data_IF_867064100415
#
_entry.id   IF_867064100415
#
_cell.length_a   1.000
_cell.length_b   1.000
_cell.length_c   1.000
_cell.angle_alpha   90.00
_cell.angle_beta   90.00
_cell.angle_gamma   90.00
#
_symmetry.space_group_name_H-M   'P 1'
#
loop_
_entity.id
_entity.type
_entity.pdbx_description
1 polymer ?
#
# COMPACT_ATOMS: atom_id res chain seq x y z
N UNK A 1 31.13 -5.11 -31.70
CA UNK A 1 31.20 -4.28 -30.73
C UNK A 1 30.60 -4.02 -29.19
N UNK A 2 31.46 -4.09 -28.40
CA UNK A 2 31.20 -3.92 -26.77
C UNK A 2 31.32 -2.44 -25.87
N UNK A 3 30.28 -2.07 -25.79
CA UNK A 3 29.83 -1.54 -24.54
C UNK A 3 30.13 -1.27 -23.12
N UNK A 4 30.58 -0.65 -22.84
CA UNK A 4 31.23 -0.54 -21.14
C UNK A 4 30.25 0.69 -20.32
N UNK A 5 29.44 0.83 -19.89
CA UNK A 5 29.28 1.37 -18.81
C UNK A 5 30.06 2.10 -17.89
N UNK A 6 30.36 3.41 -17.95
CA UNK A 6 31.09 3.75 -16.99
C UNK A 6 30.47 4.35 -15.48
N UNK A 7 29.43 4.88 -15.49
CA UNK A 7 28.93 5.02 -14.13
C UNK A 7 27.43 5.28 -14.41
N UNK A 8 26.51 5.17 -13.06
CA UNK A 8 25.28 5.70 -13.53
C UNK A 8 24.44 5.95 -12.18
N UNK A 9 23.49 7.01 -11.95
CA UNK A 9 23.19 7.43 -11.47
C UNK A 9 21.88 7.55 -11.19
N UNK A 10 21.14 6.17 -10.43
CA UNK A 10 19.91 5.66 -10.74
C UNK A 10 18.93 6.80 -9.50
N UNK A 11 17.63 6.94 -9.76
CA UNK A 11 16.68 7.65 -9.05
C UNK A 11 15.56 6.97 -8.93
N UNK A 12 14.98 6.45 -7.79
CA UNK A 12 13.99 5.93 -7.84
C UNK A 12 13.00 6.40 -6.74
N UNK A 13 11.57 6.11 -6.32
CA UNK A 13 10.39 6.38 -5.71
C UNK A 13 10.01 4.75 -5.03
N UNK A 14 9.40 5.01 -3.97
CA UNK A 14 8.65 3.68 -3.37
C UNK A 14 7.55 3.49 -4.01
N UNK A 15 6.73 2.74 -3.97
CA UNK A 15 5.25 2.28 -4.40
C UNK A 15 4.61 1.13 -3.40
N UNK A 16 3.34 1.41 -3.31
CA UNK A 16 3.09 0.43 -2.25
C UNK A 16 2.76 -0.74 -3.46
N UNK A 17 3.16 -2.15 -3.20
CA UNK A 17 2.79 -3.49 -3.35
C UNK A 17 1.28 -3.62 -3.00
N UNK A 18 0.22 -3.07 -3.98
CA UNK A 18 -0.81 -3.28 -4.22
C UNK A 18 -1.37 -3.89 -5.73
N UNK A 19 -2.65 -4.68 -6.01
CA UNK A 19 -3.32 -4.80 -6.81
C UNK A 19 -2.59 -4.08 -8.53
N UNK A 20 -3.39 -3.03 -7.95
CA UNK A 20 -3.37 -1.99 -9.27
C UNK A 20 -2.66 -0.25 -8.17
N UNK A 21 -1.97 0.31 -8.74
CA UNK A 21 -0.83 1.17 -8.19
C UNK A 21 -1.26 2.51 -8.29
N UNK A 22 -2.14 3.11 -9.30
CA UNK A 22 -2.90 3.88 -9.36
C UNK A 22 -3.84 4.07 -8.99
N UNK A 23 -4.42 2.94 -8.18
CA UNK A 23 -5.86 2.49 -7.62
C UNK A 23 -6.23 3.58 -6.10
N UNK A 24 -7.20 4.10 -5.97
CA UNK A 24 -7.57 4.78 -4.89
C UNK A 24 -8.52 3.70 -3.56
N UNK A 25 -8.39 4.19 -2.27
CA UNK A 25 -9.02 3.99 -1.26
C UNK A 25 -10.56 4.02 -1.07
N UNK A 26 -10.84 3.38 -1.59
CA UNK A 26 -12.47 3.17 -1.78
C UNK A 26 -13.38 4.02 -0.69
N UNK A 27 -12.87 4.37 0.54
CA UNK A 27 -13.15 5.00 1.66
C UNK A 27 -13.24 6.50 1.23
N UNK A 28 -11.61 7.04 0.90
CA UNK A 28 -11.62 8.49 1.38
C UNK A 28 -11.14 9.11 -0.12
N UNK A 29 -11.29 8.31 -1.07
CA UNK A 29 -11.22 8.61 -2.47
C UNK A 29 -9.91 9.41 -2.54
N UNK A 30 -8.94 9.03 -2.01
CA UNK A 30 -7.30 9.16 -2.02
C UNK A 30 -6.65 8.06 -2.46
N UNK A 31 -5.62 8.60 -3.33
CA UNK A 31 -4.38 7.44 -3.76
C UNK A 31 -3.75 6.88 -2.61
N UNK A 32 -3.02 5.92 -3.24
CA UNK A 32 -2.31 5.29 -1.88
C UNK A 32 -1.63 5.62 -1.28
N UNK A 33 -0.53 6.46 -2.27
CA UNK A 33 0.80 6.97 -2.00
C UNK A 33 0.84 8.41 -1.32
N UNK A 34 -1.02 8.65 -1.15
CA UNK A 34 -1.12 9.77 -0.76
C UNK A 34 -1.15 9.62 0.66
N UNK A 35 -1.96 10.92 1.52
CA UNK A 35 -2.70 10.86 2.96
C UNK A 35 -4.23 10.67 2.61
N UNK A 36 -4.29 9.90 3.81
CA UNK A 36 -5.90 9.36 4.07
C UNK A 36 -6.22 11.26 4.40
N UNK A 37 -7.94 11.42 4.79
CA UNK A 37 -8.38 13.00 5.13
C UNK A 37 -8.03 13.17 6.38
N UNK A 38 -7.25 12.13 7.52
CA UNK A 38 -6.96 12.39 8.98
C UNK A 38 -5.51 12.66 8.70
N UNK A 39 -4.98 12.59 7.68
CA UNK A 39 -3.79 12.14 8.08
C UNK A 39 -2.91 13.71 7.42
N UNK A 40 -1.67 13.99 8.20
CA UNK A 40 -1.14 15.54 7.09
C UNK A 40 0.08 15.17 5.97
N UNK A 41 0.94 13.83 6.28
CA UNK A 41 1.89 13.67 5.83
C UNK A 41 1.65 11.82 5.62
N UNK A 42 2.24 11.69 4.43
CA UNK A 42 2.08 10.12 4.04
C UNK A 42 3.49 9.48 4.37
N UNK A 43 3.14 8.52 4.80
CA UNK A 43 4.38 7.44 5.54
C UNK A 43 3.37 6.62 6.98
N UNK A 44 4.76 6.51 7.93
CA UNK A 44 4.02 4.75 9.21
C UNK A 44 3.14 5.33 9.62
N UNK A 45 2.62 6.33 9.62
CA UNK A 45 1.22 6.81 10.40
C UNK A 45 0.09 6.54 9.99
N UNK A 46 -0.09 5.93 8.84
CA UNK A 46 -1.18 5.21 7.83
C UNK A 46 -0.71 4.41 6.94
N UNK A 47 -0.39 3.45 7.28
CA UNK A 47 -0.05 1.71 6.72
C UNK A 47 -1.14 1.52 5.85
N UNK A 48 -1.12 0.47 4.61
CA UNK A 48 -2.32 0.06 3.87
C UNK A 48 -2.63 -0.76 4.60
N UNK A 49 -3.82 -1.60 4.34
CA UNK A 49 -4.72 -2.97 5.19
C UNK A 49 -5.35 -3.99 4.21
N UNK A 50 -4.62 -4.83 3.79
CA UNK A 50 -5.28 -5.92 2.78
C UNK A 50 -6.49 -6.93 3.41
N UNK A 51 -7.74 -6.69 3.25
CA UNK A 51 -8.33 -8.01 3.66
C UNK A 51 -8.15 -9.04 2.74
N UNK A 52 -8.82 -10.36 3.56
CA UNK A 52 -8.40 -11.27 2.65
C UNK A 52 -9.58 -11.93 1.57
N UNK A 53 -10.25 -10.04 1.55
CA UNK A 53 -11.26 -10.01 0.18
C UNK A 53 -10.36 -9.85 -1.11
N UNK A 54 -9.14 -9.71 -0.35
CA UNK A 54 -8.38 -8.47 -1.55
C UNK A 54 -8.52 -7.28 -1.94
N UNK A 55 -8.88 -6.85 -0.61
CA UNK A 55 -9.02 -5.07 -0.64
C UNK A 55 -8.35 -4.40 -0.04
N UNK A 56 -7.80 -3.15 -0.84
CA UNK A 56 -6.70 -2.75 -0.11
C UNK A 56 -7.54 -0.96 0.70
N UNK A 57 -7.25 -1.15 1.99
CA UNK A 57 -7.40 0.62 2.69
C UNK A 57 -6.64 1.02 3.27
N UNK A 58 -6.30 2.30 3.23
CA UNK A 58 -5.78 3.03 4.42
C UNK A 58 -6.44 2.37 5.92
N UNK A 59 -5.60 2.57 7.07
CA UNK A 59 -5.70 1.71 8.63
C UNK A 59 -7.25 2.95 8.69
N UNK A 60 -6.25 4.30 8.85
CA UNK A 60 -7.54 4.83 9.19
C UNK A 60 -8.92 5.14 9.01
N UNK A 61 -8.82 4.54 7.19
CA UNK A 61 -10.59 4.64 6.79
C UNK A 61 -10.80 3.45 7.10
N UNK A 62 -10.15 2.17 7.24
CA UNK A 62 -10.73 0.92 7.13
C UNK A 62 -11.13 1.07 9.10
N UNK A 63 -10.11 1.20 9.88
CA UNK A 63 -11.10 1.37 11.52
C UNK A 63 -11.89 2.45 11.61
N UNK A 64 -12.00 3.08 10.72
CA UNK A 64 -13.25 4.48 10.86
C UNK A 64 -14.24 3.43 10.83
N UNK A 65 -14.51 3.05 9.36
CA UNK A 65 -15.17 2.11 9.03
C UNK A 65 -15.74 1.04 9.55
N UNK A 66 -14.93 0.12 10.21
CA UNK A 66 -14.83 -1.06 11.17
C UNK A 66 -15.52 -0.85 12.47
N UNK A 67 -15.76 0.90 12.89
CA UNK A 67 -16.76 1.15 14.06
C UNK A 67 -18.09 0.93 14.45
N UNK A 68 -18.87 0.98 12.67
CA UNK A 68 -19.84 1.25 12.12
C UNK A 68 -20.05 -0.12 11.68
N UNK A 69 -19.86 -0.91 10.92
CA UNK A 69 -19.92 -2.21 10.02
C UNK A 69 -18.86 -2.80 10.49
N UNK A 70 -19.58 -4.25 9.76
CA UNK A 70 -18.91 -5.25 10.44
C UNK A 70 -17.76 -6.04 8.40
N UNK A 71 -17.87 -5.32 7.71
CA UNK A 71 -18.01 -6.09 6.31
C UNK A 71 -17.01 -4.94 5.46
N UNK A 72 -16.67 -5.44 4.58
CA UNK A 72 -15.53 -5.04 3.42
C UNK A 72 -16.39 -3.54 3.00
N UNK A 73 -15.97 -2.81 2.69
CA UNK A 73 -16.86 -1.59 1.66
C UNK A 73 -16.96 -1.95 0.80
N UNK A 74 -16.16 -2.87 -0.31
CA UNK A 74 -16.00 -2.96 -1.44
C UNK A 74 -16.93 -3.98 -2.24
N UNK A 75 -17.27 -5.33 -1.39
CA UNK A 75 -17.51 -6.42 -1.35
C UNK A 75 -18.65 -7.25 -0.34
N UNK A 76 -18.58 -6.38 1.12
CA UNK A 76 -20.13 -6.76 1.49
C UNK A 76 -19.31 -8.17 2.88
N UNK A 77 -18.32 -8.46 2.08
CA UNK A 77 -17.82 -9.76 3.15
C UNK A 77 -17.64 -9.02 4.27
N UNK A 78 -17.91 -10.58 5.37
CA UNK A 78 -17.22 -9.77 6.49
C UNK A 78 -15.47 -9.42 6.43
N UNK A 79 -15.42 -9.22 7.40
CA UNK A 79 -13.55 -7.89 6.62
C UNK A 79 -12.74 -9.09 7.72
N UNK A 80 -12.12 -9.57 7.49
CA UNK A 80 -10.35 -10.16 8.03
C UNK A 80 -9.14 -9.60 7.43
N UNK A 81 -8.33 -9.20 8.00
CA UNK A 81 -7.02 -8.30 7.77
C UNK A 81 -6.13 -10.05 7.55
N UNK A 82 -5.61 -9.91 6.77
CA UNK A 82 -4.06 -10.81 6.25
C UNK A 82 -3.34 -10.50 7.31
N UNK A 83 -2.77 -11.63 8.34
CA UNK A 83 -2.14 -11.61 9.46
C UNK A 83 -0.28 -11.14 8.59
N UNK A 84 0.29 -10.36 8.91
CA UNK A 84 1.22 -10.07 8.22
C UNK A 84 1.88 -8.90 7.13
N UNK A 85 0.47 -8.15 7.19
CA UNK A 85 0.66 -6.91 6.55
C UNK A 85 0.50 -5.50 6.96
N UNK A 86 0.48 -5.22 8.53
CA UNK A 86 1.59 -4.14 8.60
C UNK A 86 2.56 -3.59 8.48
N UNK A 87 2.55 -2.90 6.83
CA UNK A 87 4.27 -2.63 6.53
C UNK A 87 4.46 -1.39 7.39
N UNK A 88 4.75 -1.31 8.36
CA UNK A 88 5.27 -0.56 9.83
C UNK A 88 6.63 -1.29 10.16
N UNK A 89 6.63 -2.75 10.22
CA UNK A 89 8.17 -3.04 10.84
C UNK A 89 8.15 -4.68 9.52
N UNK A 90 9.67 -4.04 9.28
CA UNK A 90 10.25 -5.82 8.81
C UNK A 90 9.35 -6.14 7.04
N UNK A 91 10.07 -6.43 5.92
CA UNK A 91 11.84 -6.54 5.73
C UNK A 91 12.06 -6.09 4.33
N UNK A 92 13.07 -5.26 4.41
CA UNK A 92 14.23 -5.93 3.17
C UNK A 92 13.79 -6.89 2.36
N UNK A 93 13.17 -7.27 1.47
CA UNK A 93 13.02 -8.65 0.96
C UNK A 93 12.88 -8.75 -0.35
N UNK A 94 13.53 -7.95 -1.39
CA UNK A 94 13.65 -8.44 -2.85
C UNK A 94 13.22 -7.21 -3.92
N UNK A 95 14.41 -6.54 -3.80
CA UNK A 95 14.65 -5.74 -5.09
C UNK A 95 16.61 -5.99 -4.96
N UNK A 96 16.34 -7.21 -5.91
CA UNK A 96 18.40 -8.28 -5.81
C UNK A 96 17.22 -9.23 -7.14
N UNK A 97 16.85 -8.15 -7.86
CA UNK A 97 16.74 -8.94 -9.74
C UNK A 97 15.74 -7.83 -10.23
N UNK A 98 16.29 -6.77 -11.31
CA UNK A 98 17.00 -7.96 -12.31
C UNK A 98 17.96 -6.56 -12.56
N UNK A 99 19.56 -6.91 -12.80
CA UNK A 99 20.94 -5.98 -13.13
C UNK A 99 21.06 -6.85 -14.69
N UNK A 100 21.14 -5.57 -15.60
CA UNK A 100 22.20 -5.54 -16.74
C UNK A 100 23.36 -5.48 -16.25
#
# INVERSE_FOLDING_TARGET
MKVKVKSWNAVAYWLWDVKDPDDICGICQSNFDGCCASCKEPGDSCPLLFGKCSHEFHLHCIMKWLSDNDGCPSCRRPWEEVEGTTIGSATAARAAAEAP
#
